data_IF_639448767932
#
_entry.id   IF_639448767932
#
_cell.length_a   1.000
_cell.length_b   1.000
_cell.length_c   1.000
_cell.angle_alpha   90.00
_cell.angle_beta   90.00
_cell.angle_gamma   90.00
#
_symmetry.space_group_name_H-M   'P 1'
#
loop_
_entity.id
_entity.type
_entity.pdbx_description
1 polymer ?
#
# COMPACT_ATOMS: atom_id res chain seq x y z
N UNK A 1 30.07 17.64 8.96
CA UNK A 1 29.60 18.98 9.59
C UNK A 1 28.90 19.92 8.44
N UNK A 2 28.01 20.04 7.85
CA UNK A 2 27.21 21.16 7.17
C UNK A 2 25.83 21.26 7.37
N UNK A 3 24.84 22.02 8.18
CA UNK A 3 23.39 21.76 8.16
C UNK A 3 22.89 22.80 6.75
N UNK A 4 22.03 21.70 6.41
CA UNK A 4 20.80 22.63 5.11
C UNK A 4 19.79 23.40 5.83
N UNK A 5 20.07 24.69 5.80
CA UNK A 5 18.88 25.22 6.37
C UNK A 5 18.03 26.18 5.27
N UNK A 6 17.04 25.68 4.85
CA UNK A 6 16.46 26.69 3.81
C UNK A 6 14.98 27.84 4.56
N UNK A 7 16.21 28.92 4.05
CA UNK A 7 15.69 30.25 4.27
C UNK A 7 14.36 30.15 3.68
N UNK A 8 13.18 30.34 3.86
CA UNK A 8 12.02 30.64 3.33
C UNK A 8 11.65 32.39 3.58
N UNK A 9 11.97 32.97 2.71
CA UNK A 9 11.39 34.55 2.80
C UNK A 9 10.27 34.88 2.39
N UNK A 10 9.10 35.36 3.74
CA UNK A 10 8.43 35.45 3.01
C UNK A 10 7.91 37.23 3.08
N UNK A 11 8.14 37.59 1.60
CA UNK A 11 7.42 38.92 1.27
C UNK A 11 5.87 39.05 1.68
N UNK A 12 5.66 39.92 2.37
CA UNK A 12 4.50 40.24 2.66
C UNK A 12 3.73 40.99 1.88
N UNK A 13 2.72 40.66 1.17
CA UNK A 13 1.03 41.30 0.92
C UNK A 13 -0.20 41.59 1.62
N UNK A 14 -0.53 42.74 2.56
CA UNK A 14 -1.27 42.70 3.05
C UNK A 14 -2.54 43.11 2.22
N UNK A 15 -3.86 42.17 2.88
CA UNK A 15 -4.87 41.50 2.56
C UNK A 15 -6.13 42.40 3.30
N UNK A 16 -6.44 42.80 2.53
CA UNK A 16 -8.04 43.73 3.53
C UNK A 16 -8.84 42.45 3.60
N UNK A 17 -9.55 42.81 4.84
CA UNK A 17 -10.56 42.65 5.65
C UNK A 17 -11.92 41.74 5.32
N UNK A 18 -12.30 41.01 4.55
CA UNK A 18 -13.15 40.59 4.59
C UNK A 18 -13.92 39.46 5.23
N UNK A 19 -15.25 39.93 5.72
CA UNK A 19 -15.71 39.20 6.75
C UNK A 19 -16.28 37.98 7.07
N UNK A 20 -16.37 37.28 7.61
CA UNK A 20 -17.01 36.10 7.68
C UNK A 20 -18.30 36.20 7.17
N UNK A 21 -18.57 35.37 6.13
CA UNK A 21 -20.11 34.68 5.45
C UNK A 21 -20.05 33.38 6.15
N UNK A 22 -20.76 33.51 7.00
CA UNK A 22 -21.39 32.00 7.53
C UNK A 22 -22.42 31.27 6.89
N UNK A 23 -22.40 30.22 6.06
CA UNK A 23 -22.81 28.74 5.45
C UNK A 23 -23.54 28.27 6.32
N UNK A 24 -24.52 28.33 6.72
CA UNK A 24 -25.30 27.53 7.27
C UNK A 24 -25.46 26.38 6.79
N UNK A 25 -25.13 25.77 7.19
CA UNK A 25 -25.18 24.07 7.01
C UNK A 25 -26.42 23.66 7.57
N UNK A 26 -27.49 23.50 7.18
CA UNK A 26 -28.51 22.69 7.86
C UNK A 26 -28.40 21.55 7.93
N UNK A 27 -28.05 21.20 9.31
CA UNK A 27 -27.96 19.60 9.47
C UNK A 27 -29.54 19.51 9.37
N UNK A 28 -29.23 18.22 8.65
CA UNK A 28 -30.08 17.25 8.03
C UNK A 28 -30.39 16.09 9.09
N UNK A 29 -31.34 16.15 10.07
CA UNK A 29 -31.11 14.83 10.94
C UNK A 29 -31.33 13.59 10.39
N UNK A 30 -29.72 12.50 10.22
CA UNK A 30 -29.31 11.62 9.91
C UNK A 30 -30.51 10.36 10.77
N UNK A 31 -31.52 10.05 9.74
CA UNK A 31 -32.03 8.75 10.04
C UNK A 31 -31.55 7.54 10.04
N UNK A 32 -31.67 7.02 11.64
CA UNK A 32 -30.41 5.82 11.24
C UNK A 32 -31.53 4.82 11.18
N UNK A 33 -31.17 4.66 9.56
CA UNK A 33 -31.48 3.77 8.60
C UNK A 33 -30.95 2.67 9.40
N UNK A 34 -31.40 0.92 9.01
CA UNK A 34 -30.66 0.49 9.17
C UNK A 34 -29.65 -0.07 8.53
N UNK A 35 -28.46 -0.46 8.36
CA UNK A 35 -27.49 -0.34 7.55
C UNK A 35 -28.02 -1.60 6.21
N UNK A 36 -27.54 -0.45 5.08
CA UNK A 36 -27.72 -1.13 3.70
C UNK A 36 -27.09 -2.40 3.33
N UNK A 37 -28.19 -3.78 3.08
CA UNK A 37 -27.60 -4.73 2.87
C UNK A 37 -26.87 -4.91 1.70
N UNK A 38 -25.17 -5.92 1.50
CA UNK A 38 -23.99 -6.19 0.72
C UNK A 38 -24.85 -5.77 -0.83
N UNK A 39 -25.64 -6.61 -0.92
CA UNK A 39 -27.08 -7.16 -2.29
C UNK A 39 -27.25 -5.78 -2.64
N UNK A 40 -28.12 -5.26 -2.14
CA UNK A 40 -28.57 -3.57 -2.32
C UNK A 40 -27.77 -2.83 -2.95
N UNK A 41 -26.82 -2.90 -2.23
CA UNK A 41 -24.94 -1.67 -2.13
C UNK A 41 -24.73 -2.17 -3.49
N UNK A 42 -24.87 -3.13 -4.12
CA UNK A 42 -23.98 -3.75 -5.35
C UNK A 42 -25.00 -3.87 -6.29
N UNK A 43 -26.33 -3.57 -6.37
CA UNK A 43 -27.26 -3.72 -6.69
C UNK A 43 -27.72 -2.36 -7.61
N UNK A 44 -27.60 -1.12 -6.87
CA UNK A 44 -27.58 0.29 -6.78
C UNK A 44 -25.89 1.13 -7.37
N UNK A 45 -25.18 0.35 -6.99
CA UNK A 45 -24.19 0.97 -7.89
C UNK A 45 -24.39 0.51 -9.13
N UNK A 46 -24.28 -1.31 -9.58
CA UNK A 46 -24.43 -1.48 -11.00
C UNK A 46 -25.94 -1.03 -11.80
N UNK A 47 -26.81 -0.71 -11.19
CA UNK A 47 -27.57 0.61 -12.07
C UNK A 47 -27.09 1.54 -12.22
N UNK A 48 -26.51 2.46 -11.48
CA UNK A 48 -25.65 3.68 -11.86
C UNK A 48 -24.73 3.51 -12.61
N UNK A 49 -23.62 2.65 -12.67
CA UNK A 49 -22.74 1.87 -13.72
C UNK A 49 -23.22 1.82 -14.95
N UNK A 50 -24.29 1.40 -14.85
CA UNK A 50 -25.23 0.92 -16.13
C UNK A 50 -25.84 2.34 -17.01
N UNK A 51 -26.21 2.92 -16.30
CA UNK A 51 -26.81 4.48 -17.33
C UNK A 51 -25.76 5.36 -17.46
N UNK A 52 -24.11 4.85 -17.56
CA UNK A 52 -23.15 5.97 -17.76
C UNK A 52 -22.55 6.85 -17.39
N UNK A 53 -23.06 6.85 -16.11
CA UNK A 53 -23.13 8.19 -15.05
C UNK A 53 -21.38 8.22 -14.74
N UNK A 54 -20.74 7.38 -14.82
CA UNK A 54 -19.33 6.85 -14.16
C UNK A 54 -18.58 7.33 -15.30
N UNK A 55 -18.89 7.38 -16.50
CA UNK A 55 -17.80 7.33 -17.77
C UNK A 55 -17.05 8.56 -18.30
N UNK A 56 -17.83 9.39 -18.35
CA UNK A 56 -17.07 10.74 -18.47
C UNK A 56 -15.79 11.07 -17.65
N UNK A 57 -15.36 11.86 -18.68
CA UNK A 57 -13.73 12.31 -17.88
C UNK A 57 -13.92 12.96 -16.60
N UNK A 58 -14.83 14.20 -16.55
CA UNK A 58 -15.31 15.03 -16.05
C UNK A 58 -16.17 14.64 -14.52
N UNK A 59 -16.43 13.79 -15.11
CA UNK A 59 -16.75 13.21 -13.85
C UNK A 59 -16.15 12.62 -12.30
N UNK A 60 -15.08 11.77 -13.54
CA UNK A 60 -13.78 11.06 -12.84
C UNK A 60 -13.25 11.80 -12.08
N UNK A 61 -12.23 12.95 -12.80
CA UNK A 61 -11.65 14.30 -12.73
C UNK A 61 -12.59 14.79 -11.41
N UNK A 62 -14.09 14.62 -11.05
CA UNK A 62 -14.85 15.23 -10.39
C UNK A 62 -14.82 14.69 -9.20
N UNK A 63 -14.41 13.04 -9.25
CA UNK A 63 -14.57 12.14 -7.84
C UNK A 63 -12.67 12.43 -7.16
N UNK A 64 -12.42 12.48 -8.07
CA UNK A 64 -11.22 12.30 -7.50
C UNK A 64 -10.50 13.86 -6.65
N UNK A 65 -11.13 14.94 -6.99
CA UNK A 65 -10.66 16.22 -6.27
C UNK A 65 -11.44 16.51 -5.12
N UNK A 66 -12.65 15.76 -5.05
CA UNK A 66 -13.47 15.50 -4.27
C UNK A 66 -12.48 14.67 -3.06
N UNK A 67 -11.99 13.29 -3.80
CA UNK A 67 -11.35 13.15 -2.95
C UNK A 67 -10.11 13.75 -2.21
N UNK A 68 -9.71 14.24 -3.00
CA UNK A 68 -8.48 14.83 -2.38
C UNK A 68 -9.10 16.21 -1.29
N UNK A 69 -9.71 16.92 -1.74
CA UNK A 69 -10.66 17.85 -0.62
C UNK A 69 -10.88 16.92 0.69
N UNK A 70 -11.54 15.80 0.55
CA UNK A 70 -11.74 14.95 1.78
C UNK A 70 -10.82 14.98 2.73
N UNK A 71 -9.59 14.31 1.83
CA UNK A 71 -8.17 13.85 2.61
C UNK A 71 -7.48 15.51 3.22
N UNK A 72 -7.41 16.17 2.92
CA UNK A 72 -7.03 17.49 2.76
C UNK A 72 -8.35 18.26 3.79
N UNK A 73 -9.48 18.01 3.78
CA UNK A 73 -10.12 18.77 5.08
C UNK A 73 -10.38 17.76 6.27
N UNK A 74 -10.13 16.91 6.17
CA UNK A 74 -10.34 15.67 7.15
C UNK A 74 -8.84 15.19 7.11
N UNK A 75 -7.73 15.73 7.65
CA UNK A 75 -6.38 15.19 7.77
C UNK A 75 -6.21 15.04 9.18
N UNK A 76 -6.63 15.88 9.90
CA UNK A 76 -6.59 15.51 10.99
C UNK A 76 -7.23 14.65 11.83
N UNK A 77 -8.47 14.54 11.07
CA UNK A 77 -9.21 13.53 11.71
C UNK A 77 -8.84 12.11 11.71
N UNK A 78 -8.18 11.58 10.65
CA UNK A 78 -7.96 10.45 9.89
C UNK A 78 -6.51 10.56 10.67
N UNK A 79 -6.02 11.23 10.59
CA UNK A 79 -4.57 10.98 11.79
C UNK A 79 -4.83 10.66 13.03
N UNK A 80 -5.81 11.35 13.95
CA UNK A 80 -6.30 11.03 15.58
C UNK A 80 -6.78 9.18 15.13
N UNK A 81 -7.56 9.08 14.21
CA UNK A 81 -7.86 7.79 13.63
C UNK A 81 -6.69 6.30 13.59
N UNK A 82 -6.20 6.71 13.16
CA UNK A 82 -4.51 6.18 12.68
C UNK A 82 -4.02 6.14 14.36
N UNK A 83 -3.86 7.47 14.99
CA UNK A 83 -3.42 7.05 16.16
C UNK A 83 -3.80 6.11 17.51
N UNK A 84 -5.30 6.38 17.08
CA UNK A 84 -5.93 5.38 17.53
C UNK A 84 -5.88 3.63 17.68
N UNK A 85 -5.88 3.43 16.54
CA UNK A 85 -5.51 1.60 15.85
C UNK A 85 -4.72 1.33 15.95
N UNK A 86 -3.61 2.37 15.89
CA UNK A 86 -2.12 2.10 15.36
C UNK A 86 -0.90 2.45 16.21
N UNK A 87 -1.07 3.82 17.14
CA UNK A 87 -0.19 4.13 17.66
C UNK A 87 0.85 5.47 16.69
N UNK A 88 0.19 5.33 15.48
CA UNK A 88 1.19 6.51 14.99
C UNK A 88 0.70 7.50 15.12
N UNK A 89 2.46 8.47 14.79
CA UNK A 89 2.36 9.90 15.09
C UNK A 89 1.61 10.37 13.88
N UNK A 90 1.20 11.83 13.99
CA UNK A 90 0.66 12.66 13.26
C UNK A 90 1.40 13.01 12.14
N UNK A 91 3.02 12.92 12.22
CA UNK A 91 3.97 12.94 11.19
C UNK A 91 3.72 11.76 10.36
N UNK A 92 3.77 10.22 10.80
CA UNK A 92 3.66 9.58 10.06
C UNK A 92 2.34 9.21 9.37
N UNK A 93 1.19 9.42 10.11
CA UNK A 93 -0.06 9.53 9.84
C UNK A 93 -0.23 9.83 8.33
N UNK A 94 0.63 11.05 8.09
CA UNK A 94 0.44 12.44 7.24
C UNK A 94 1.32 11.63 5.78
N UNK A 95 2.24 11.38 6.09
CA UNK A 95 3.33 10.91 5.38
C UNK A 95 2.97 9.71 4.69
N UNK A 96 2.70 8.81 5.34
CA UNK A 96 2.49 7.38 4.86
C UNK A 96 0.90 7.16 4.40
N UNK A 97 -0.04 8.10 4.76
CA UNK A 97 -1.74 7.28 4.61
C UNK A 97 -2.17 8.65 3.67
N UNK A 98 -2.31 9.77 4.23
CA UNK A 98 -3.08 10.80 3.73
C UNK A 98 -1.86 11.73 2.33
N UNK A 99 -1.11 12.50 2.60
CA UNK A 99 -0.10 12.83 1.75
C UNK A 99 0.14 11.47 0.52
N UNK A 100 0.70 10.66 0.92
CA UNK A 100 0.48 9.97 0.14
C UNK A 100 -0.65 9.65 -0.94
N UNK A 101 -1.72 9.22 -0.23
CA UNK A 101 -2.62 9.20 -1.29
C UNK A 101 -2.95 10.28 -1.93
N UNK A 102 -2.64 11.79 -1.55
CA UNK A 102 -2.93 13.26 -2.33
C UNK A 102 -2.21 13.13 -3.51
N UNK A 103 -0.95 12.44 -3.10
CA UNK A 103 0.08 12.29 -4.47
C UNK A 103 -0.34 11.62 -5.26
N UNK A 104 -1.12 10.65 -5.23
CA UNK A 104 -1.54 9.36 -6.28
C UNK A 104 -2.44 10.17 -7.03
N UNK A 105 -3.44 10.95 -6.43
CA UNK A 105 -4.37 11.44 -6.52
C UNK A 105 -4.04 12.79 -7.85
N UNK A 106 -3.33 13.52 -7.21
CA UNK A 106 -2.84 14.34 -7.64
C UNK A 106 -1.90 14.03 -9.21
N UNK A 107 -1.19 13.16 -9.12
CA UNK A 107 -0.37 12.71 -10.23
C UNK A 107 -1.48 11.98 -11.44
N UNK A 108 -2.46 11.25 -10.68
CA UNK A 108 -3.91 10.78 -11.58
C UNK A 108 -4.35 11.80 -12.15
N UNK A 109 -4.55 13.08 -11.51
CA UNK A 109 -5.05 13.91 -12.20
C UNK A 109 -4.31 14.79 -13.21
N UNK A 110 -3.40 14.69 -13.09
CA UNK A 110 -2.11 15.40 -14.02
C UNK A 110 -1.81 14.51 -15.44
N UNK A 111 -2.40 12.65 -15.39
CA UNK A 111 -1.71 12.49 -16.67
C UNK A 111 -3.00 11.86 -17.12
N UNK A 112 -4.35 12.04 -16.14
CA UNK A 112 -5.46 11.02 -16.80
C UNK A 112 -5.81 10.79 -18.00
N UNK A 113 -5.97 11.98 -18.64
CA UNK A 113 -6.53 12.44 -19.87
C UNK A 113 -5.21 11.59 -20.74
N UNK A 114 -4.32 12.07 -20.49
CA UNK A 114 -3.48 11.16 -21.80
C UNK A 114 -2.91 10.24 -21.72
N UNK A 115 -3.27 9.60 -20.21
CA UNK A 115 -3.07 7.82 -20.27
C UNK A 115 -4.36 7.28 -20.68
N UNK A 116 -5.60 7.58 -20.89
CA UNK A 116 -6.87 7.39 -21.53
C UNK A 116 -7.00 7.39 -23.13
N UNK A 117 -5.70 7.87 -23.95
CA UNK A 117 -5.88 8.68 -25.50
C UNK A 117 -6.16 6.50 -25.93
N UNK A 118 -6.55 6.68 -27.13
CA UNK A 118 -6.87 5.70 -28.23
C UNK A 118 -5.08 5.32 -28.31
N UNK A 119 -4.76 4.34 -28.23
CA UNK A 119 -3.70 3.69 -29.19
C UNK A 119 -3.44 2.86 -30.32
N UNK A 120 -3.10 3.80 -31.03
CA UNK A 120 -3.22 2.81 -32.92
C UNK A 120 -2.30 2.19 -32.96
N UNK A 121 -2.63 1.41 -33.53
CA UNK A 121 -2.12 0.26 -34.01
C UNK A 121 -1.96 -0.21 -35.42
N UNK A 122 -0.89 -0.64 -35.89
CA UNK A 122 -0.66 -1.15 -37.19
C UNK A 122 -1.57 -2.34 -38.12
N UNK A 123 -2.60 -1.42 -38.73
CA UNK A 123 -3.14 -2.26 -39.86
C UNK A 123 -2.76 -3.16 -41.42
N UNK A 124 -2.97 -4.72 -41.13
CA UNK A 124 -2.16 -5.35 -42.87
C UNK A 124 -2.77 -4.99 -43.69
N UNK A 125 -1.70 -4.98 -44.51
CA UNK A 125 -1.93 -3.99 -46.22
C UNK A 125 -3.86 -4.69 -46.72
N UNK A 126 -3.76 -6.11 -46.54
CA UNK A 126 -4.38 -6.83 -46.93
C UNK A 126 -6.41 -6.51 -46.55
N UNK A 127 -6.07 -5.84 -45.72
CA UNK A 127 -7.68 -5.27 -44.78
C UNK A 127 -7.86 -3.71 -45.68
N UNK A 128 -7.11 -3.39 -46.88
CA UNK A 128 -7.35 -2.03 -47.39
C UNK A 128 -6.77 -0.50 -46.36
N UNK A 129 -6.05 0.63 -47.42
CA UNK A 129 -5.24 1.44 -46.93
C UNK A 129 -5.96 2.71 -46.25
N UNK A 130 -7.41 2.32 -46.03
CA UNK A 130 -8.80 2.93 -45.64
C UNK A 130 -8.93 2.18 -43.73
N UNK A 131 -8.50 1.38 -43.85
CA UNK A 131 -8.80 0.49 -42.35
C UNK A 131 -7.82 1.46 -41.27
N UNK A 132 -8.57 1.16 -39.99
CA UNK A 132 -7.98 2.21 -38.89
C UNK A 132 -7.91 1.08 -37.58
N UNK A 133 -7.44 0.80 -37.21
CA UNK A 133 -7.37 -0.12 -35.55
C UNK A 133 -6.66 0.56 -34.36
N UNK A 134 -7.28 0.66 -33.43
CA UNK A 134 -6.82 1.06 -31.64
C UNK A 134 -7.05 0.06 -30.95
N UNK A 135 -6.73 0.59 -30.00
CA UNK A 135 -6.85 0.31 -28.35
C UNK A 135 -7.67 1.25 -27.60
N UNK A 136 -8.78 1.14 -26.56
CA UNK A 136 -9.32 2.00 -25.81
C UNK A 136 -9.63 1.25 -24.45
N UNK A 137 -9.21 2.17 -23.29
CA UNK A 137 -9.78 1.62 -22.30
C UNK A 137 -11.07 1.99 -21.81
N UNK A 138 -11.98 0.43 -21.69
CA UNK A 138 -13.51 0.69 -21.21
C UNK A 138 -13.49 0.30 -19.57
N UNK A 139 -14.08 1.29 -18.77
CA UNK A 139 -14.53 1.02 -17.50
C UNK A 139 -14.96 -0.58 -17.21
N UNK A 140 -14.62 -1.48 -16.46
CA UNK A 140 -15.18 -2.91 -16.17
C UNK A 140 -16.34 -2.82 -15.65
N UNK A 141 -16.70 -1.93 -14.58
CA UNK A 141 -17.84 -1.83 -13.82
C UNK A 141 -17.95 -1.65 -12.43
N UNK A 142 -18.20 -2.57 -11.91
CA UNK A 142 -18.77 -2.63 -10.10
C UNK A 142 -17.31 -2.92 -9.25
N UNK A 143 -16.47 -2.48 -8.86
CA UNK A 143 -15.32 -2.92 -8.23
C UNK A 143 -15.16 -2.99 -6.85
N UNK A 144 -14.58 -3.97 -5.88
CA UNK A 144 -14.74 -4.20 -4.71
C UNK A 144 -13.63 -3.80 -4.29
N UNK A 145 -13.08 -3.15 -3.48
CA UNK A 145 -11.91 -2.62 -2.73
C UNK A 145 -11.68 -3.73 -1.13
N UNK A 146 -10.66 -4.40 -1.04
CA UNK A 146 -10.86 -4.83 0.45
C UNK A 146 -9.40 -3.95 1.10
N UNK A 147 -9.61 -3.77 2.14
CA UNK A 147 -8.27 -3.28 2.50
C UNK A 147 -7.69 -3.79 3.66
N UNK A 148 -6.28 -4.01 4.18
CA UNK A 148 -5.71 -4.54 5.72
C UNK A 148 -6.14 -3.45 6.14
N UNK A 149 -5.35 -3.31 7.43
CA UNK A 149 -5.18 -2.60 8.64
C UNK A 149 -4.33 -2.10 9.01
N UNK A 150 -2.83 -2.38 8.09
CA UNK A 150 -1.69 -1.66 8.85
C UNK A 150 -1.09 0.16 8.11
N UNK A 151 -2.12 0.04 6.98
CA UNK A 151 -2.32 1.63 6.27
C UNK A 151 -3.56 1.49 6.05
N UNK A 152 -4.75 1.65 6.95
CA UNK A 152 -6.37 1.36 6.78
C UNK A 152 -6.46 2.06 6.11
N UNK A 153 -6.37 3.63 5.97
CA UNK A 153 -6.81 4.49 4.89
C UNK A 153 -6.08 4.82 4.01
N UNK A 154 -4.47 4.53 3.49
CA UNK A 154 -4.05 4.69 2.37
C UNK A 154 -4.01 3.67 1.24
N UNK A 155 -4.11 1.85 2.11
CA UNK A 155 -4.60 0.74 1.12
C UNK A 155 -6.28 0.70 0.75
N UNK A 156 -6.83 1.57 2.02
CA UNK A 156 -8.33 1.65 0.86
C UNK A 156 -8.44 3.00 -0.71
N UNK A 157 -7.74 3.48 -0.26
CA UNK A 157 -7.95 4.94 -0.83
C UNK A 157 -7.25 4.90 -1.91
N UNK A 158 -5.87 4.32 -2.05
CA UNK A 158 -5.21 4.54 -3.51
C UNK A 158 -5.61 3.45 -4.36
N UNK A 159 -6.07 2.04 -4.57
CA UNK A 159 -6.69 1.54 -5.04
C UNK A 159 -8.37 2.31 -5.94
N UNK A 160 -8.95 2.67 -4.58
CA UNK A 160 -10.02 3.15 -5.20
C UNK A 160 -9.80 4.70 -5.78
N UNK A 161 -8.65 5.24 -6.20
CA UNK A 161 -8.53 6.48 -6.87
C UNK A 161 -7.86 5.67 -8.50
N UNK A 162 -7.54 4.46 -8.56
CA UNK A 162 -7.60 4.33 -9.48
C UNK A 162 -8.61 3.86 -10.43
N UNK A 163 -9.57 3.13 -9.40
CA UNK A 163 -10.66 2.29 -10.17
C UNK A 163 -11.73 3.38 -10.23
N UNK A 164 -12.12 4.88 -9.86
CA UNK A 164 -12.47 5.89 -9.85
C UNK A 164 -12.23 6.48 -11.30
N UNK A 165 -10.78 6.95 -11.47
CA UNK A 165 -10.33 7.38 -12.84
C UNK A 165 -10.70 6.68 -13.93
N UNK A 166 -10.32 5.21 -13.45
CA UNK A 166 -10.86 4.44 -14.88
C UNK A 166 -12.16 3.95 -15.54
N UNK A 167 -13.34 5.09 -14.30
CA UNK A 167 -14.80 5.23 -14.11
C UNK A 167 -15.85 3.76 -13.91
N UNK A 168 -15.31 3.48 -13.12
CA UNK A 168 -16.01 2.45 -12.51
C UNK A 168 -16.76 2.82 -11.12
N UNK A 169 -17.56 1.97 -10.83
CA UNK A 169 -18.32 2.06 -9.56
C UNK A 169 -17.63 1.19 -8.67
N UNK A 170 -17.60 1.76 -7.15
CA UNK A 170 -16.80 1.25 -5.92
C UNK A 170 -16.87 1.03 -4.62
N UNK A 171 -17.27 -0.49 -4.08
CA UNK A 171 -17.44 -0.78 -2.90
C UNK A 171 -16.16 -0.69 -1.98
N UNK A 172 -16.27 -0.04 -1.23
CA UNK A 172 -15.06 0.26 -0.48
C UNK A 172 -15.10 -0.95 0.74
N UNK A 173 -14.65 -1.68 1.60
CA UNK A 173 -14.57 -2.77 2.36
C UNK A 173 -13.26 -2.40 3.31
N UNK A 174 -13.02 -0.83 4.29
CA UNK A 174 -12.03 -0.92 5.44
C UNK A 174 -12.06 -2.53 6.45
N UNK A 175 -10.73 -2.56 6.99
CA UNK A 175 -10.54 -3.13 7.66
C UNK A 175 -10.90 -3.17 9.28
N UNK A 176 -11.77 -4.21 10.18
CA UNK A 176 -12.37 -4.25 11.52
C UNK A 176 -11.53 -3.93 12.44
N UNK A 177 -10.05 -4.31 11.84
CA UNK A 177 -8.94 -4.16 13.50
C UNK A 177 -8.15 -3.06 12.94
N UNK A 178 -9.22 -1.92 12.41
CA UNK A 178 -8.99 -0.64 12.60
C UNK A 178 -10.01 0.04 12.69
N UNK A 179 -10.76 -0.18 13.81
CA UNK A 179 -12.11 0.35 13.88
C UNK A 179 -12.51 1.93 14.10
N UNK A 180 -11.32 2.23 14.26
CA UNK A 180 -11.34 4.15 14.18
C UNK A 180 -11.47 4.62 13.19
N UNK A 181 -10.62 4.25 12.35
CA UNK A 181 -10.33 4.69 10.90
C UNK A 181 -11.10 4.24 9.78
N UNK A 182 -11.90 3.01 10.15
CA UNK A 182 -13.28 2.05 9.44
C UNK A 182 -14.26 3.71 9.77
N UNK A 183 -14.38 3.28 10.80
CA UNK A 183 -15.93 4.22 11.30
C UNK A 183 -15.40 5.57 10.61
N UNK A 184 -14.54 6.42 10.82
CA UNK A 184 -14.15 7.76 10.03
C UNK A 184 -14.55 7.70 8.27
N UNK A 185 -13.78 6.42 7.70
CA UNK A 185 -13.92 6.60 6.65
C UNK A 185 -15.57 6.36 5.86
N UNK A 186 -16.19 5.82 6.58
CA UNK A 186 -17.55 5.17 6.34
C UNK A 186 -18.36 6.69 6.74
N UNK A 187 -17.93 7.87 7.60
CA UNK A 187 -18.52 8.79 8.08
C UNK A 187 -18.17 9.49 7.02
N UNK A 188 -17.00 10.00 6.46
CA UNK A 188 -16.06 11.01 5.67
C UNK A 188 -16.65 10.58 3.96
N UNK A 189 -16.36 9.37 3.63
CA UNK A 189 -16.28 8.88 1.84
C UNK A 189 -17.76 9.72 1.71
N UNK A 190 -19.10 9.50 1.95
CA UNK A 190 -20.78 9.55 1.50
C UNK A 190 -20.41 10.97 1.55
N UNK A 191 -19.77 11.98 1.91
CA UNK A 191 -20.01 13.33 2.53
C UNK A 191 -19.52 14.30 1.57
N UNK A 192 -18.30 13.50 0.95
CA UNK A 192 -17.56 14.20 -0.60
C UNK A 192 -17.90 13.51 -2.10
N UNK A 193 -18.05 11.75 -1.85
CA UNK A 193 -18.07 11.33 -3.55
C UNK A 193 -19.58 11.40 -3.02
N UNK A 194 -19.70 10.78 -4.73
CA UNK A 194 -20.93 10.44 -5.64
C UNK A 194 -21.82 9.08 -4.95
N UNK A 195 -22.67 8.73 -3.93
CA UNK A 195 -22.89 7.89 -3.01
C UNK A 195 -24.31 6.85 -3.79
N UNK A 196 -24.28 6.95 -4.96
CA UNK A 196 -25.00 6.15 -5.73
C UNK A 196 -23.74 5.85 -6.75
N UNK A 197 -22.66 6.05 -6.51
CA UNK A 197 -21.54 5.09 -7.70
C UNK A 197 -20.25 4.78 -6.60
N UNK A 198 -20.10 4.95 -5.02
CA UNK A 198 -19.48 4.60 -4.11
C UNK A 198 -19.76 4.48 -3.01
N UNK A 199 -19.56 3.41 -2.55
CA UNK A 199 -20.59 2.77 -0.76
C UNK A 199 -19.38 2.62 -0.50
N UNK A 200 -18.92 2.68 1.12
CA UNK A 200 -18.59 2.23 2.20
C UNK A 200 -19.32 0.99 2.96
N UNK A 201 -18.64 -0.16 2.81
CA UNK A 201 -19.38 -0.83 3.63
C UNK A 201 -18.42 -1.19 5.24
N UNK A 202 -19.01 -1.49 6.34
CA UNK A 202 -17.97 -1.71 7.23
C UNK A 202 -18.52 -3.19 7.34
N UNK A 203 -18.01 -3.62 8.78
CA UNK A 203 -17.92 -5.10 8.89
C UNK A 203 -16.85 -6.22 8.93
N UNK A 204 -16.77 -7.23 9.65
CA UNK A 204 -15.71 -8.22 9.52
C UNK A 204 -15.91 -9.27 8.59
N UNK A 205 -16.19 -10.50 9.23
CA UNK A 205 -15.85 -11.62 8.63
C UNK A 205 -17.50 -11.62 7.75
N UNK A 206 -18.48 -11.76 8.49
CA UNK A 206 -19.83 -12.03 7.76
C UNK A 206 -20.18 -11.45 6.98
N UNK A 207 -19.72 -9.51 6.61
CA UNK A 207 -20.01 -9.08 5.91
C UNK A 207 -19.14 -8.98 4.61
N UNK A 208 -17.90 -9.49 4.60
CA UNK A 208 -17.26 -9.71 3.60
C UNK A 208 -17.11 -10.65 2.72
N UNK A 209 -18.08 -11.99 3.63
CA UNK A 209 -18.71 -12.90 3.08
C UNK A 209 -19.94 -13.26 2.23
N UNK A 210 -20.34 -11.94 2.84
CA UNK A 210 -21.38 -11.83 1.94
C UNK A 210 -21.38 -10.95 0.50
N UNK A 211 -20.09 -9.85 0.62
CA UNK A 211 -20.00 -8.93 -0.52
C UNK A 211 -19.45 -10.33 -1.24
N UNK A 212 -18.64 -10.83 -1.35
CA UNK A 212 -18.28 -11.56 -1.39
C UNK A 212 -18.23 -13.31 -2.64
N UNK A 213 -20.11 -13.32 -2.08
CA UNK A 213 -21.09 -13.54 -3.00
C UNK A 213 -22.21 -12.96 -3.57
N UNK A 214 -21.58 -11.35 -3.72
CA UNK A 214 -21.97 -11.03 -4.81
C UNK A 214 -21.51 -10.75 -5.81
N UNK A 215 -21.51 -10.69 -7.58
CA UNK A 215 -21.39 -10.89 -8.41
C UNK A 215 -20.37 -9.00 -8.79
N UNK A 216 -19.05 -9.01 -8.46
CA UNK A 216 -18.01 -8.27 -8.95
C UNK A 216 -17.80 -8.09 -10.60
N UNK A 217 -17.01 -6.77 -11.25
CA UNK A 217 -16.57 -6.79 -12.44
C UNK A 217 -14.88 -6.85 -11.93
N UNK A 218 -14.53 -6.66 -11.06
CA UNK A 218 -13.16 -6.42 -10.57
C UNK A 218 -13.03 -6.69 -9.02
N UNK A 219 -12.39 -7.72 -8.05
CA UNK A 219 -12.16 -7.09 -6.88
C UNK A 219 -10.69 -7.32 -6.47
N UNK A 220 -9.95 -6.36 -6.00
CA UNK A 220 -8.99 -5.48 -5.26
C UNK A 220 -8.88 -5.76 -4.03
N UNK A 221 -7.69 -6.86 -3.38
CA UNK A 221 -7.75 -7.67 -2.11
C UNK A 221 -6.44 -7.06 -1.89
N UNK A 222 -6.15 -6.65 -0.31
CA UNK A 222 -4.97 -6.35 0.40
C UNK A 222 -4.88 -7.11 1.26
N UNK A 223 -4.06 -8.07 1.54
CA UNK A 223 -3.51 -8.98 2.74
C UNK A 223 -3.02 -10.09 3.05
N UNK A 224 -3.48 -10.60 3.47
CA UNK A 224 -2.64 -12.25 3.78
C UNK A 224 -2.97 -13.44 2.60
N UNK A 225 -2.33 -13.89 2.44
CA UNK A 225 -2.30 -14.60 1.20
C UNK A 225 -3.31 -16.50 1.83
N UNK A 226 -4.00 -16.62 2.70
CA UNK A 226 -4.98 -17.23 3.66
C UNK A 226 -6.39 -16.49 2.62
N UNK A 227 -6.29 -15.34 3.13
CA UNK A 227 -7.78 -15.06 3.02
C UNK A 227 -7.78 -14.66 1.44
N UNK A 228 -6.28 -13.91 0.30
CA UNK A 228 -6.19 -13.79 -0.68
C UNK A 228 -6.82 -15.12 -1.46
N UNK A 229 -6.93 -16.17 -0.97
CA UNK A 229 -6.94 -17.63 -1.46
C UNK A 229 -8.50 -17.98 -1.70
N UNK A 230 -9.41 -17.39 -0.49
CA UNK A 230 -10.81 -17.07 -0.27
C UNK A 230 -11.59 -16.36 -1.28
N UNK A 231 -11.05 -15.17 -1.51
CA UNK A 231 -11.17 -13.95 -2.39
C UNK A 231 -11.36 -14.87 -3.79
N UNK A 232 -9.99 -15.53 -3.92
CA UNK A 232 -9.72 -16.06 -5.52
C UNK A 232 -10.93 -17.21 -6.03
N UNK A 233 -10.93 -17.85 -4.59
CA UNK A 233 -12.09 -18.65 -4.77
C UNK A 233 -13.54 -18.23 -4.70
N UNK A 234 -14.18 -17.18 -4.64
CA UNK A 234 -15.15 -16.41 -4.58
C UNK A 234 -15.29 -15.56 -5.80
N UNK A 235 -14.39 -15.21 -6.06
CA UNK A 235 -14.15 -14.44 -7.54
C UNK A 235 -14.12 -15.71 -8.96
N UNK A 236 -14.00 -17.12 -8.70
CA UNK A 236 -14.08 -18.15 -9.97
C UNK A 236 -15.71 -17.96 -10.00
N UNK A 237 -16.53 -17.91 -9.02
CA UNK A 237 -17.88 -18.28 -9.34
C UNK A 237 -18.41 -17.36 -10.28
N UNK A 238 -18.01 -16.06 -10.66
CA UNK A 238 -18.25 -15.44 -11.35
C UNK A 238 -17.62 -14.62 -12.61
N UNK A 239 -16.14 -15.52 -12.46
CA UNK A 239 -14.99 -15.28 -13.64
C UNK A 239 -14.84 -13.88 -13.45
N UNK A 240 -14.81 -13.35 -12.28
CA UNK A 240 -14.23 -11.86 -11.83
C UNK A 240 -12.75 -11.84 -11.63
N UNK A 241 -11.87 -11.33 -12.45
CA UNK A 241 -10.46 -11.07 -12.32
C UNK A 241 -10.41 -10.38 -10.53
N UNK A 242 -9.06 -10.53 -10.40
CA UNK A 242 -8.75 -10.10 -8.83
C UNK A 242 -7.42 -9.78 -9.04
N UNK A 243 -7.26 -8.13 -8.13
CA UNK A 243 -5.73 -7.86 -8.08
C UNK A 243 -5.08 -8.29 -6.89
N UNK A 244 -4.57 -8.95 -6.11
CA UNK A 244 -4.11 -9.54 -4.72
C UNK A 244 -2.68 -8.76 -4.70
N UNK A 245 -2.85 -8.24 -3.50
CA UNK A 245 -1.60 -7.09 -3.16
C UNK A 245 -1.63 -8.10 -1.56
N UNK A 246 -0.24 -9.27 -1.30
CA UNK A 246 -0.27 -10.04 -0.61
C UNK A 246 1.40 -9.61 0.03
N UNK A 247 1.74 -10.35 1.22
CA UNK A 247 2.83 -10.35 2.12
C UNK A 247 4.05 -11.25 1.43
N UNK A 248 5.11 -11.12 1.83
CA UNK A 248 6.14 -12.18 1.75
C UNK A 248 7.38 -11.68 2.83
N UNK A 249 7.99 -13.07 3.14
CA UNK A 249 9.16 -12.42 3.75
C UNK A 249 10.55 -11.66 2.94
N UNK A 250 10.05 -10.16 3.02
CA UNK A 250 11.54 -9.07 1.83
C UNK A 250 12.79 -9.36 2.44
N UNK A 251 13.72 -10.04 1.68
CA UNK A 251 15.17 -10.06 2.07
C UNK A 251 15.57 -8.68 2.04
N UNK A 252 17.08 -8.23 2.68
CA UNK A 252 18.07 -7.29 2.07
C UNK A 252 18.92 -8.44 2.06
N UNK A 253 20.15 -8.18 0.85
CA UNK A 253 20.87 -8.37 0.39
C UNK A 253 21.57 -7.28 0.90
N UNK A 254 23.29 -7.38 1.84
CA UNK A 254 24.20 -6.44 2.77
C UNK A 254 25.49 -6.47 1.57
N UNK A 255 26.16 -6.11 0.91
CA UNK A 255 27.00 -6.72 0.05
C UNK A 255 28.72 -6.09 1.06
N UNK A 256 29.75 -6.60 0.61
CA UNK A 256 31.03 -6.44 1.80
C UNK A 256 31.63 -4.81 1.03
N UNK A 257 32.08 -4.21 1.64
CA UNK A 257 32.49 -2.65 1.45
C UNK A 257 31.68 -1.38 1.47
N UNK A 258 29.94 -1.80 1.60
CA UNK A 258 29.12 -0.86 1.79
C UNK A 258 29.41 -0.25 2.99
N UNK A 259 29.07 1.31 2.87
CA UNK A 259 28.70 1.88 4.53
C UNK A 259 27.58 1.73 5.27
N UNK A 260 28.49 1.07 6.33
CA UNK A 260 27.65 0.38 7.23
C UNK A 260 26.69 1.30 7.60
N UNK A 261 27.15 2.33 8.71
CA UNK A 261 26.68 3.49 9.00
C UNK A 261 24.98 3.84 8.11
N UNK A 262 25.40 4.15 6.81
CA UNK A 262 24.54 4.49 5.93
C UNK A 262 23.34 3.25 5.73
N UNK A 263 23.73 2.06 5.15
CA UNK A 263 23.11 0.97 5.47
C UNK A 263 21.98 0.56 6.76
N UNK A 264 22.77 0.83 7.98
CA UNK A 264 21.94 0.60 9.04
C UNK A 264 20.94 1.78 9.49
N UNK A 265 21.08 3.28 9.23
CA UNK A 265 19.70 4.32 9.21
C UNK A 265 19.12 3.99 8.30
N UNK A 266 19.01 3.51 7.24
CA UNK A 266 18.19 3.32 6.09
C UNK A 266 17.40 1.78 6.30
N UNK A 267 18.25 1.30 7.01
CA UNK A 267 17.16 -0.13 7.50
C UNK A 267 16.56 -0.34 8.75
N UNK A 268 17.05 0.83 9.22
CA UNK A 268 16.35 0.90 10.61
C UNK A 268 15.17 1.51 10.61
N UNK A 269 15.10 2.68 9.45
CA UNK A 269 13.68 3.47 9.18
C UNK A 269 12.65 2.45 8.57
N UNK A 270 13.49 1.55 7.25
CA UNK A 270 12.51 0.87 6.37
C UNK A 270 11.96 -0.45 7.20
N UNK A 271 12.61 -0.58 8.40
CA UNK A 271 12.20 -1.96 9.13
C UNK A 271 11.20 -1.13 9.95
N UNK A 272 11.31 -0.25 10.92
CA UNK A 272 11.13 0.01 12.65
C UNK A 272 9.54 1.39 12.01
N UNK A 273 9.20 1.62 11.00
CA UNK A 273 8.05 2.52 10.44
C UNK A 273 7.01 1.54 10.55
N UNK A 274 5.94 1.82 11.30
CA UNK A 274 5.06 1.42 11.70
C UNK A 274 5.08 0.36 12.65
N UNK A 275 5.66 0.31 13.21
CA UNK A 275 6.28 -0.68 14.16
C UNK A 275 6.56 -1.80 13.42
N UNK A 276 6.63 -2.17 11.94
CA UNK A 276 7.52 -3.40 11.06
C UNK A 276 6.36 -4.02 10.61
N UNK A 277 4.79 -3.21 10.68
CA UNK A 277 3.55 -4.06 10.38
C UNK A 277 3.54 -3.31 8.74
N UNK A 278 4.04 -3.75 7.73
CA UNK A 278 4.84 -3.44 6.55
C UNK A 278 4.25 -4.30 5.25
N UNK A 279 3.88 -4.31 4.50
CA UNK A 279 4.22 -5.84 3.32
C UNK A 279 5.65 -5.61 2.82
N UNK A 280 6.16 -4.30 2.47
CA UNK A 280 7.34 -4.27 1.88
C UNK A 280 8.57 -3.72 3.05
N UNK A 281 8.03 -4.41 4.39
CA UNK A 281 9.38 -4.16 5.20
C UNK A 281 10.32 -4.93 5.19
N UNK A 282 11.55 -4.50 5.18
CA UNK A 282 12.77 -5.36 5.61
C UNK A 282 12.45 -7.08 6.53
N UNK A 283 12.21 -8.03 6.10
CA UNK A 283 12.07 -9.04 6.91
C UNK A 283 12.85 -9.69 7.62
N UNK A 284 14.44 -9.72 7.19
CA UNK A 284 15.48 -10.06 7.12
C UNK A 284 16.83 -9.86 6.37
N UNK A 285 17.91 -10.21 6.96
CA UNK A 285 19.13 -9.51 6.21
C UNK A 285 19.67 -10.92 6.26
N UNK A 286 20.22 -10.75 4.67
CA UNK A 286 21.94 -11.46 4.38
C UNK A 286 22.89 -10.89 4.25
N UNK A 287 24.19 -10.92 5.01
CA UNK A 287 25.11 -10.60 4.48
C UNK A 287 26.46 -11.56 5.17
N UNK A 288 27.44 -11.80 4.99
CA UNK A 288 28.91 -12.28 5.63
C UNK A 288 29.07 -11.90 6.74
N UNK A 289 29.45 -12.94 8.03
CA UNK A 289 29.63 -12.41 9.07
C UNK A 289 30.38 -11.53 9.89
N UNK A 290 31.60 -10.83 8.64
CA UNK A 290 31.98 -9.79 9.32
C UNK A 290 31.06 -8.40 9.19
N UNK A 291 30.28 -8.44 8.30
CA UNK A 291 29.61 -7.54 7.86
C UNK A 291 28.48 -7.42 8.52
N UNK A 292 28.22 -8.69 9.29
CA UNK A 292 26.84 -8.84 10.00
C UNK A 292 27.03 -8.29 11.60
N UNK A 293 28.67 -8.48 11.84
CA UNK A 293 28.78 -7.87 13.22
C UNK A 293 28.94 -6.28 13.34
N UNK A 294 29.15 -5.79 12.47
CA UNK A 294 29.18 -4.42 11.82
C UNK A 294 28.00 -3.71 11.56
N UNK A 295 27.24 -4.34 11.00
CA UNK A 295 25.64 -4.02 10.99
C UNK A 295 25.47 -4.02 11.93
N UNK A 296 25.24 -4.98 13.07
CA UNK A 296 24.17 -5.65 14.01
C UNK A 296 24.78 -4.12 14.95
N UNK A 297 25.76 -3.40 15.04
CA UNK A 297 26.73 -2.79 16.37
C UNK A 297 26.14 -1.57 15.36
N UNK A 298 25.99 -1.08 14.25
CA UNK A 298 25.82 0.11 13.72
C UNK A 298 24.18 0.33 13.66
N UNK A 299 23.09 -1.01 13.69
CA UNK A 299 21.96 -0.85 13.99
C UNK A 299 21.19 -0.61 15.29
N UNK A 300 21.89 -1.34 16.40
CA UNK A 300 21.85 -0.24 17.78
C UNK A 300 21.98 1.01 17.96
N UNK A 301 23.24 1.84 17.13
CA UNK A 301 22.86 2.98 17.42
C UNK A 301 21.61 3.90 16.89
N UNK A 302 21.43 3.45 14.89
CA UNK A 302 20.95 3.61 14.18
C UNK A 302 18.87 3.95 15.18
N UNK A 303 19.00 2.69 16.13
CA UNK A 303 17.63 2.67 16.72
C UNK A 303 17.21 3.58 17.15
N UNK A 304 18.58 3.71 18.27
CA UNK A 304 18.79 4.70 19.71
C UNK A 304 18.57 6.13 19.21
N UNK A 305 19.33 6.44 17.84
CA UNK A 305 18.85 7.35 17.23
C UNK A 305 17.84 8.09 16.66
N UNK A 306 16.88 6.97 16.33
CA UNK A 306 16.03 7.21 15.97
C UNK A 306 14.65 7.43 16.94
N UNK A 307 14.51 6.85 18.05
CA UNK A 307 13.63 6.39 19.03
C UNK A 307 14.00 6.67 19.90
N UNK A 308 15.39 7.53 20.41
CA UNK A 308 16.01 7.37 22.21
C UNK A 308 15.97 5.75 22.54
N UNK A 309 16.73 6.20 24.03
CA UNK A 309 16.86 5.33 25.26
C UNK A 309 15.69 4.42 25.29
N UNK A 310 14.88 5.18 25.08
CA UNK A 310 13.39 4.31 25.78
C UNK A 310 12.71 4.82 24.34
N UNK A 311 12.35 3.60 23.99
CA UNK A 311 11.18 3.86 22.47
C UNK A 311 9.65 3.57 22.82
N UNK A 312 9.26 3.32 24.00
CA UNK A 312 8.03 3.10 23.95
C UNK A 312 7.69 4.28 24.58
N UNK A 313 8.77 5.06 25.05
CA UNK A 313 8.00 7.04 25.45
C UNK A 313 8.33 7.53 24.09
N UNK A 314 8.61 7.25 22.65
CA UNK A 314 8.68 7.95 21.83
C UNK A 314 7.55 7.95 20.75
N UNK A 315 6.80 9.06 20.98
CA UNK A 315 5.83 9.41 20.37
C UNK A 315 5.63 9.22 18.82
N UNK A 316 7.07 8.85 18.22
CA UNK A 316 7.21 8.71 16.64
C UNK A 316 7.40 7.17 16.45
N UNK A 317 6.90 6.32 17.38
CA UNK A 317 7.05 4.65 17.51
C UNK A 317 5.56 4.42 17.53
N UNK A 318 5.77 3.35 16.81
CA UNK A 318 3.60 2.61 16.83
C UNK A 318 3.36 1.88 17.48
N UNK A 319 2.44 1.18 17.23
CA UNK A 319 1.60 0.17 18.18
C UNK A 319 1.44 -1.18 17.36
N UNK A 320 1.55 -2.24 18.10
CA UNK A 320 0.95 -3.58 17.55
C UNK A 320 -0.19 -3.75 17.31
N UNK A 321 -0.99 -3.73 16.40
CA UNK A 321 -2.65 -3.46 16.08
C UNK A 321 -3.46 -3.93 16.80
N UNK A 322 -2.99 -5.19 17.81
CA UNK A 322 -4.24 -6.32 18.80
C UNK A 322 -3.39 -7.38 19.55
N UNK A 323 -3.61 -7.79 20.06
CA UNK A 323 -3.14 -8.69 21.49
C UNK A 323 -2.88 -9.83 20.80
N UNK A 324 -4.01 -10.70 19.83
CA UNK A 324 -3.38 -12.05 18.86
C UNK A 324 -1.96 -11.45 18.23
N UNK A 325 -2.15 -10.33 17.36
CA UNK A 325 -0.22 -10.18 16.94
C UNK A 325 0.57 -9.65 17.66
N UNK A 326 0.28 -8.98 18.47
CA UNK A 326 1.42 -9.19 19.85
C UNK A 326 2.02 -10.25 20.27
N UNK A 327 0.86 -11.20 20.56
CA UNK A 327 1.10 -12.72 21.26
C UNK A 327 2.53 -13.32 20.34
N UNK A 328 1.54 -13.49 18.58
CA UNK A 328 2.58 -13.95 17.62
C UNK A 328 3.87 -13.79 17.78
N UNK A 329 4.23 -12.06 17.59
CA UNK A 329 5.57 -11.83 17.71
C UNK A 329 6.13 -11.80 19.28
N UNK A 330 5.48 -11.66 19.86
CA UNK A 330 6.64 -12.28 21.31
C UNK A 330 7.19 -13.70 20.88
N UNK A 331 6.32 -14.36 20.52
CA UNK A 331 7.10 -15.97 20.40
C UNK A 331 8.45 -15.91 19.76
N UNK A 332 8.39 -14.68 18.68
CA UNK A 332 9.57 -14.74 17.92
C UNK A 332 10.67 -14.40 18.21
N UNK A 333 10.89 -13.55 19.67
CA UNK A 333 11.76 -12.71 20.07
C UNK A 333 12.91 -13.51 21.08
N UNK A 334 12.24 -15.21 21.27
CA UNK A 334 13.25 -16.17 21.51
C UNK A 334 14.19 -16.61 20.37
N UNK A 335 14.09 -16.44 18.89
CA UNK A 335 15.00 -16.84 17.58
C UNK A 335 16.32 -16.62 17.38
N UNK A 336 16.80 -16.07 17.98
CA UNK A 336 18.56 -15.70 18.57
C UNK A 336 19.09 -14.52 19.19
N UNK A 337 19.76 -14.24 19.24
CA UNK A 337 20.51 -13.43 20.12
C UNK A 337 20.30 -11.95 20.01
N UNK A 338 19.83 -11.64 20.97
CA UNK A 338 18.89 -10.03 20.76
C UNK A 338 20.23 -9.12 21.45
N UNK A 339 20.35 -8.30 19.81
CA UNK A 339 21.39 -6.96 19.93
C UNK A 339 21.06 -5.38 20.10
N UNK A 340 19.94 -5.77 20.25
CA UNK A 340 19.20 -4.08 20.64
C UNK A 340 17.47 -4.88 20.79
N UNK A 341 16.52 -4.22 21.33
CA UNK A 341 15.08 -4.14 21.81
C UNK A 341 15.15 -5.46 23.07
N UNK A 342 14.37 -6.51 22.60
CA UNK A 342 13.81 -7.48 22.99
C UNK A 342 12.61 -7.22 24.49
N UNK A 343 12.12 -6.29 24.51
CA UNK A 343 11.32 -5.52 25.59
C UNK A 343 10.22 -5.43 25.16
N UNK A 344 9.12 -6.03 25.35
CA UNK A 344 7.58 -5.86 25.17
C UNK A 344 6.54 -5.47 26.27
N UNK A 345 5.57 -4.73 26.11
CA UNK A 345 4.42 -4.45 26.92
C UNK A 345 3.19 -4.72 26.06
N UNK A 346 2.82 -6.26 26.61
CA UNK A 346 1.04 -6.61 26.23
C UNK A 346 0.04 -5.39 26.43
N UNK A 347 -0.28 -4.91 27.46
CA UNK A 347 -0.84 -3.72 27.66
C UNK A 347 -0.83 -2.51 26.90
N UNK A 348 0.11 -2.30 26.32
CA UNK A 348 -0.26 -1.31 25.89
C UNK A 348 0.34 -1.58 24.32
N UNK A 349 0.57 -3.10 24.54
CA UNK A 349 0.10 -3.67 22.70
C UNK A 349 2.06 -3.05 21.92
N UNK A 350 3.09 -3.11 22.96
CA UNK A 350 4.34 -2.31 22.75
C UNK A 350 5.13 -3.44 22.29
N UNK A 351 6.39 -3.57 21.65
CA UNK A 351 7.10 -4.42 21.15
C UNK A 351 8.44 -3.74 20.66
N UNK A 352 9.75 -3.80 21.42
CA UNK A 352 10.58 -2.53 21.05
C UNK A 352 11.09 -3.58 19.95
N UNK A 353 11.36 -2.17 18.73
CA UNK A 353 12.79 -2.14 17.87
C UNK A 353 13.60 -3.37 18.08
N UNK A 354 13.31 -4.78 17.98
CA UNK A 354 14.60 -5.81 17.86
C UNK A 354 15.40 -5.99 16.52
N UNK A 355 16.67 -6.30 17.26
CA UNK A 355 17.54 -6.70 16.05
C UNK A 355 18.07 -8.34 17.00
N UNK A 356 18.17 -9.28 15.70
CA UNK A 356 18.72 -10.63 16.34
C UNK A 356 19.92 -11.01 15.81
N UNK A 357 20.78 -11.65 15.90
CA UNK A 357 21.62 -12.22 15.36
C UNK A 357 21.81 -13.64 15.69
N UNK A 358 22.85 -14.41 15.28
CA UNK A 358 23.02 -15.53 15.32
C UNK A 358 21.75 -16.53 14.72
N UNK A 359 20.91 -16.07 14.40
CA UNK A 359 19.52 -16.74 13.76
C UNK A 359 20.04 -17.57 12.73
N UNK A 360 19.29 -18.42 13.33
CA UNK A 360 19.34 -20.14 12.32
C UNK A 360 18.40 -20.03 11.01
N UNK A 361 18.66 -20.47 10.22
CA UNK A 361 17.75 -19.85 9.09
C UNK A 361 16.13 -20.90 8.97
N UNK A 362 16.44 -22.00 10.07
CA UNK A 362 15.02 -22.60 10.10
C UNK A 362 14.29 -22.42 11.38
N UNK A 363 14.93 -21.43 12.23
CA UNK A 363 13.83 -20.39 13.47
C UNK A 363 12.74 -20.43 12.95
N UNK A 364 11.33 -20.03 14.07
CA UNK A 364 10.17 -19.88 13.72
C UNK A 364 10.15 -17.96 13.09
N UNK A 365 11.06 -17.26 13.48
CA UNK A 365 11.22 -15.96 12.93
C UNK A 365 11.51 -15.73 11.49
N UNK A 366 11.90 -16.79 10.73
CA UNK A 366 12.34 -17.07 9.40
C UNK A 366 11.44 -18.16 8.46
N UNK A 367 10.42 -18.78 9.27
CA UNK A 367 9.27 -19.49 8.40
C UNK A 367 8.35 -18.62 7.89
N UNK A 368 7.55 -17.56 8.55
CA UNK A 368 7.16 -16.91 8.08
C UNK A 368 7.08 -15.18 8.29
N UNK A 369 6.28 -14.59 6.86
CA UNK A 369 6.27 -13.02 7.24
C UNK A 369 6.16 -12.43 8.70
N UNK A 370 6.92 -11.89 9.26
CA UNK A 370 7.27 -11.48 10.43
C UNK A 370 6.01 -10.59 10.81
N UNK A 371 5.85 -9.07 9.88
CA UNK A 371 5.08 -8.33 10.39
C UNK A 371 5.08 -7.19 11.41
N UNK A 372 6.06 -7.42 11.89
CA UNK A 372 6.45 -6.49 13.09
C UNK A 372 7.90 -5.95 12.98
N UNK A 373 8.12 -5.31 14.26
CA UNK A 373 9.64 -4.75 14.61
C UNK A 373 10.64 -5.77 15.11
N UNK A 374 10.82 -6.63 14.64
CA UNK A 374 11.92 -7.90 14.26
C UNK A 374 12.71 -7.96 13.63
N UNK A 375 14.13 -7.77 13.22
CA UNK A 375 14.39 -7.81 12.42
C UNK A 375 16.31 -8.81 12.24
N UNK A 376 15.77 -10.11 12.30
CA UNK A 376 16.90 -11.19 12.16
C UNK A 376 18.09 -10.83 11.03
N UNK A 377 18.98 -11.18 11.33
CA UNK A 377 20.85 -11.05 10.33
C UNK A 377 20.76 -12.42 10.37
N UNK A 378 21.02 -12.93 9.31
CA UNK A 378 21.02 -14.43 8.60
C UNK A 378 22.41 -13.89 7.94
N UNK A 379 23.79 -14.77 8.61
CA UNK A 379 25.09 -15.28 7.79
C UNK A 379 24.96 -16.06 6.54
N UNK A 380 25.59 -15.74 5.56
CA UNK A 380 25.88 -16.54 3.90
C UNK A 380 27.49 -15.96 3.82
N UNK A 381 27.83 -17.46 2.96
CA UNK A 381 29.34 -17.08 2.54
C UNK A 381 29.33 -15.95 1.47
N UNK A 382 28.26 -15.58 0.86
CA UNK A 382 28.38 -14.24 0.07
C UNK A 382 27.48 -14.61 -1.11
N UNK A 383 27.11 -13.36 -1.98
CA UNK A 383 26.38 -13.41 -3.35
C UNK A 383 25.67 -14.67 -3.73
N UNK A 384 26.20 -15.63 -3.95
CA UNK A 384 25.65 -17.11 -4.47
C UNK A 384 25.25 -17.75 -3.67
N UNK A 385 25.39 -17.74 -2.54
CA UNK A 385 24.55 -18.34 -1.26
C UNK A 385 23.52 -17.20 -1.01
N UNK A 386 23.38 -16.25 -0.74
CA UNK A 386 21.89 -14.99 -0.78
C UNK A 386 20.92 -15.32 -2.08
N UNK A 387 21.72 -15.85 -3.53
CA UNK A 387 20.69 -15.59 -3.94
C UNK A 387 20.41 -17.17 -3.87
N UNK A 388 20.95 -18.22 -3.91
CA UNK A 388 20.08 -19.54 -3.46
C UNK A 388 18.94 -19.71 -2.48
N UNK A 389 19.57 -18.84 -1.16
CA UNK A 389 18.66 -18.72 -0.02
C UNK A 389 17.06 -18.18 0.04
N UNK A 390 17.40 -16.83 -1.16
CA UNK A 390 16.03 -16.29 -1.53
C UNK A 390 15.67 -17.16 -2.67
N UNK A 391 15.89 -17.84 -3.67
CA UNK A 391 15.20 -18.56 -4.71
C UNK A 391 14.88 -19.96 -3.72
N UNK A 392 15.37 -20.61 -3.18
CA UNK A 392 14.54 -21.88 -1.83
C UNK A 392 13.16 -21.04 -1.21
N UNK A 393 12.95 -20.02 -1.11
CA UNK A 393 11.62 -19.52 -0.66
C UNK A 393 10.55 -18.52 -1.80
N UNK A 394 9.49 -18.45 -1.31
CA UNK A 394 8.16 -18.07 -2.20
C UNK A 394 8.70 -16.84 -2.62
N UNK A 395 8.71 -16.27 -3.46
CA UNK A 395 8.15 -14.66 -4.46
C UNK A 395 8.20 -13.80 -3.52
N UNK A 396 9.54 -12.57 -2.51
CA UNK A 396 8.55 -11.89 -2.12
C UNK A 396 8.50 -10.62 -2.57
N UNK A 397 7.55 -9.69 -2.05
CA UNK A 397 6.87 -8.49 -2.61
C UNK A 397 7.73 -7.26 -2.84
N UNK A 398 9.14 -7.47 -1.95
CA UNK A 398 10.19 -6.65 -2.03
C UNK A 398 11.18 -7.60 -2.32
N UNK A 399 12.30 -6.98 -2.55
CA UNK A 399 13.59 -7.46 -2.17
C UNK A 399 14.74 -6.00 -2.29
N UNK A 400 15.35 -6.05 -1.23
CA UNK A 400 16.50 -4.91 -1.34
C UNK A 400 17.60 -5.22 -1.10
N UNK A 401 18.61 -4.52 -2.09
CA UNK A 401 20.05 -4.61 -2.13
C UNK A 401 20.91 -3.15 -1.68
N UNK A 402 22.11 -3.66 -0.80
CA UNK A 402 22.67 -2.71 -0.76
C UNK A 402 24.22 -2.95 -1.34
N UNK A 403 24.55 -2.65 -2.15
CA UNK A 403 25.86 -2.77 -2.97
C UNK A 403 26.41 -1.98 -3.91
N UNK A 404 27.88 -1.29 -3.87
CA UNK A 404 28.36 -0.39 -4.43
C UNK A 404 28.78 -1.56 -6.05
N UNK A 405 28.68 -2.68 -6.14
CA UNK A 405 29.35 -3.86 -7.19
C UNK A 405 28.20 -3.46 -8.50
N UNK A 406 28.34 -3.43 -9.63
CA UNK A 406 27.35 -3.57 -10.89
C UNK A 406 27.38 -4.65 -11.09
N UNK A 407 28.26 -5.35 -11.17
CA UNK A 407 28.13 -7.08 -11.03
C UNK A 407 27.22 -7.47 -10.07
N UNK A 408 26.90 -7.29 -9.31
CA UNK A 408 25.76 -7.74 -7.95
C UNK A 408 24.50 -7.04 -7.89
N UNK A 409 24.62 -6.14 -8.42
CA UNK A 409 23.33 -5.51 -9.30
C UNK A 409 22.64 -5.99 -9.93
N UNK A 410 23.90 -6.61 -11.12
CA UNK A 410 22.90 -7.20 -12.51
C UNK A 410 23.23 -8.51 -12.27
N UNK A 411 23.63 -9.51 -11.23
CA UNK A 411 23.16 -10.88 -11.03
C UNK A 411 22.01 -11.17 -10.24
N UNK A 412 21.40 -10.06 -8.91
CA UNK A 412 20.55 -10.03 -8.33
C UNK A 412 19.07 -9.85 -9.18
N UNK A 413 19.42 -8.92 -10.02
CA UNK A 413 18.09 -8.75 -11.47
C UNK A 413 18.15 -9.67 -11.90
N UNK A 414 18.68 -10.42 -12.63
CA UNK A 414 18.70 -11.62 -13.17
C UNK A 414 18.18 -12.86 -12.86
N UNK A 415 18.96 -13.25 -11.81
CA UNK A 415 18.85 -14.78 -10.80
C UNK A 415 17.67 -14.58 -9.31
N UNK A 416 17.31 -13.68 -9.49
CA UNK A 416 15.96 -13.52 -8.30
C UNK A 416 15.04 -12.98 -9.20
N UNK A 417 13.65 -13.39 -8.37
CA UNK A 417 12.49 -13.08 -8.47
C UNK A 417 11.59 -11.72 -7.39
N UNK A 418 10.95 -10.96 -7.69
CA UNK A 418 10.42 -10.71 -6.43
C UNK A 418 9.45 -9.48 -6.86
N UNK A 419 8.41 -9.02 -6.35
CA UNK A 419 7.18 -8.01 -7.06
C UNK A 419 8.43 -6.64 -7.26
N UNK A 420 8.92 -5.98 -6.08
CA UNK A 420 10.04 -5.00 -6.73
C UNK A 420 10.86 -5.22 -6.70
N UNK A 421 12.24 -4.75 -6.82
CA UNK A 421 13.89 -4.63 -6.44
C UNK A 421 13.59 -3.26 -6.29
N UNK A 422 14.24 -2.89 -5.10
CA UNK A 422 15.09 -1.52 -4.60
C UNK A 422 16.86 -1.50 -4.41
N UNK A 423 17.05 -1.02 -4.86
CA UNK A 423 18.87 -0.42 -4.26
C UNK A 423 19.09 0.58 -3.63
N UNK A 424 19.36 0.16 -2.12
CA UNK A 424 20.23 1.54 -1.40
C UNK A 424 19.33 1.91 -0.44
N UNK A 425 17.89 2.03 -0.55
CA UNK A 425 16.45 2.17 -0.21
C UNK A 425 15.54 1.30 0.34
N UNK A 426 15.61 1.08 1.09
CA UNK A 426 13.93 0.30 1.37
C UNK A 426 13.02 1.11 1.05
N UNK A 427 11.91 0.69 0.62
CA UNK A 427 10.03 0.80 0.33
C UNK A 427 10.13 2.42 -0.41
N UNK A 428 10.99 3.16 -0.63
CA UNK A 428 10.90 4.17 -1.51
C UNK A 428 10.63 3.97 -3.17
N UNK A 429 10.62 2.33 -3.38
CA UNK A 429 9.82 2.20 -4.93
C UNK A 429 8.51 2.97 -5.13
N UNK A 430 8.21 2.51 -3.85
CA UNK A 430 6.45 2.85 -3.71
C UNK A 430 6.11 4.21 -3.54
N UNK A 431 6.96 5.44 -3.41
CA UNK A 431 7.09 6.64 -3.34
C UNK A 431 7.01 7.20 -5.05
N UNK A 432 7.19 6.18 -6.12
CA UNK A 432 7.59 7.04 -7.23
C UNK A 432 6.23 6.60 -7.91
N UNK A 433 5.11 7.36 -8.54
CA UNK A 433 4.07 7.25 -9.07
C UNK A 433 4.23 6.07 -10.44
N UNK A 434 5.41 6.43 -10.85
CA UNK A 434 5.64 5.93 -12.74
C UNK A 434 5.92 4.64 -12.18
N UNK A 435 6.29 3.68 -11.15
CA UNK A 435 6.31 2.32 -10.97
C UNK A 435 5.09 1.66 -10.76
N UNK A 436 5.22 0.06 -11.19
CA UNK A 436 3.46 -0.55 -10.93
C UNK A 436 4.14 -1.17 -9.29
N UNK A 437 3.06 -1.57 -8.35
CA UNK A 437 3.34 -1.74 -7.56
C UNK A 437 2.56 -3.30 -7.57
N UNK A 438 3.06 -4.49 -7.34
CA UNK A 438 2.27 -5.75 -7.09
C UNK A 438 2.99 -6.67 -7.13
N UNK A 439 2.72 -8.05 -6.89
CA UNK A 439 3.30 -9.35 -5.99
C UNK A 439 3.73 -9.72 -7.47
N UNK A 440 3.80 -10.97 -6.88
CA UNK A 440 4.43 -12.02 -8.02
C UNK A 440 4.62 -13.30 -7.02
N UNK A 441 3.36 -14.42 -8.03
CA UNK A 441 3.24 -15.60 -7.05
C UNK A 441 2.47 -15.88 -5.73
N UNK A 442 3.28 -16.08 -4.62
CA UNK A 442 2.48 -16.16 -3.05
C UNK A 442 2.66 -14.51 -2.37
N UNK A 443 3.41 -13.45 -3.24
CA UNK A 443 2.88 -12.04 -2.67
C UNK A 443 1.86 -11.40 -3.51
N UNK A 444 1.49 -12.24 -4.59
CA UNK A 444 0.52 -11.20 -5.18
C UNK A 444 0.03 -11.79 -6.28
N UNK A 445 -0.83 -11.08 -7.49
CA UNK A 445 -1.03 -10.74 -8.76
C UNK A 445 -1.79 -9.80 -9.36
N UNK A 446 -1.51 -9.29 -10.24
CA UNK A 446 -1.26 -7.97 -10.57
C UNK A 446 -0.82 -6.58 -10.37
N UNK A 447 -0.77 -5.59 -10.41
CA UNK A 447 -0.08 -4.22 -10.04
C UNK A 447 -1.09 -3.03 -9.74
N UNK A 448 -0.86 -1.97 -9.20
CA UNK A 448 -1.53 -0.66 -9.60
C UNK A 448 -0.80 0.60 -9.15
N UNK A 449 -0.71 1.54 -8.96
CA UNK A 449 0.08 2.97 -9.08
C UNK A 449 -0.09 3.40 -10.23
N UNK A 450 -0.82 4.99 -10.37
CA UNK A 450 -0.45 5.37 -11.49
C UNK A 450 -1.42 4.90 -12.57
N UNK A 451 -0.76 4.59 -14.06
CA UNK A 451 -0.98 4.36 -15.09
C UNK A 451 -1.64 2.80 -15.22
N UNK A 452 -0.61 2.01 -14.23
CA UNK A 452 -1.28 0.85 -14.52
C UNK A 452 -2.41 0.47 -13.60
N UNK A 453 -2.70 1.55 -12.73
CA UNK A 453 -4.04 1.33 -11.80
C UNK A 453 -5.56 1.62 -13.42
N UNK A 454 -4.71 2.28 -14.09
CA UNK A 454 -5.81 2.71 -15.23
C UNK A 454 -6.06 1.14 -15.90
N UNK A 455 -4.92 0.50 -16.17
CA UNK A 455 -4.62 -1.24 -16.82
C UNK A 455 -5.57 -1.94 -16.04
N UNK A 456 -5.35 -1.83 -14.50
CA UNK A 456 -6.05 -2.74 -13.65
C UNK A 456 -7.61 -2.80 -13.50
N UNK A 457 -8.18 -1.60 -13.63
CA UNK A 457 -9.26 -1.41 -13.39
C UNK A 457 -10.16 -0.63 -15.08
N UNK A 458 -9.44 -1.43 -16.15
CA UNK A 458 -10.14 -0.85 -17.37
C UNK A 458 -9.98 -2.47 -18.10
N UNK A 459 -10.65 -2.64 -18.78
CA UNK A 459 -11.06 -3.55 -20.08
C UNK A 459 -10.27 -3.22 -21.55
N UNK A 460 -8.78 -3.66 -21.76
CA UNK A 460 -7.75 -2.50 -22.93
C UNK A 460 -9.24 -3.16 -24.29
N UNK A 461 -10.09 -2.43 -24.74
CA UNK A 461 -10.83 -3.18 -26.00
C UNK A 461 -9.88 -3.00 -26.95
N UNK A 462 -9.91 -3.75 -28.23
CA UNK A 462 -9.50 -3.73 -29.41
C UNK A 462 -10.39 -3.35 -30.52
N UNK A 463 -10.71 -2.31 -31.27
CA UNK A 463 -11.42 -1.20 -31.90
C UNK A 463 -10.33 -1.54 -33.52
N UNK A 464 -11.30 -1.99 -34.75
CA UNK A 464 -11.35 -2.12 -36.05
C UNK A 464 -12.40 -1.44 -36.55
N UNK A 465 -11.63 -0.38 -37.14
CA UNK A 465 -12.72 0.78 -38.49
C UNK A 465 -12.59 0.26 -39.51
N UNK A 466 -13.44 -0.23 -41.00
CA UNK A 466 -13.14 -0.19 -42.13
C UNK A 466 -14.37 0.28 -42.92
N UNK A 467 -14.19 2.03 -43.32
CA UNK A 467 -15.31 2.14 -44.14
C UNK A 467 -16.06 1.39 -45.05
N UNK A 468 -17.68 1.72 -44.75
CA UNK A 468 -18.28 0.94 -46.08
C UNK A 468 -18.29 1.17 -46.97
N UNK A 469 -17.96 2.47 -47.62
CA UNK A 469 -17.65 2.97 -49.54
C UNK A 469 -15.97 3.09 -49.95
#
# INVERSE_FOLDING_TARGET
MKGWRLHLTLRGRTLGTLGPRAHAHQRGTVNHSAPEQPADVVARLRATFRTGRTKPVEWRTGQLRRLREMLTENGPELAAALHADLGKSSTEAYHTEIDFTVREIDHTLDHLVEWLRPESAPVPAHLGGDATAWTQYDPLGVVLVIAPWNYPAQLLLAPMVGALAAGNAVVAKPSELAPATSAALARIVPAYLDTEAVAVVEGGVPETTALLAERFDHIFYTGNGTVGRVVMRAAAEHLTPVTLELGGKSPVFVDRGTDIEVVADRLARGKFLNAGQTCVAPDYVLTDPETAAALGSALVRAVEGLYGADPAACAEYGRIVNERHFDRLGALLGSGRVLVGGGSDRTNKYIAPTVLADVDPKSPVMQEEIFGPILPIVTVDGLDEAIGFINDRDKPLALYVFTESAGTRARIAAETSSGGLGYGLPLAHLTVSDLPFGGVGESGTGSYHGRYSIETFSHRKAVLEKPLS
#
